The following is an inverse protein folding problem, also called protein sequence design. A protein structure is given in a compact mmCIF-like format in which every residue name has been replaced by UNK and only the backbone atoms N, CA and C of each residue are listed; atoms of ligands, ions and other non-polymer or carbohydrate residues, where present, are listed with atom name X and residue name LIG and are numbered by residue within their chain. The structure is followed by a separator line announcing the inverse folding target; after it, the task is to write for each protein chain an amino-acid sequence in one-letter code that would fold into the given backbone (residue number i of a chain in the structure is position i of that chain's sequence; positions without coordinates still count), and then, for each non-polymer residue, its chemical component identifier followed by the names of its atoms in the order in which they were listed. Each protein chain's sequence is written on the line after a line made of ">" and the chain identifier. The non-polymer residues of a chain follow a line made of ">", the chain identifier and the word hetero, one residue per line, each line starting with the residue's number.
data_IF_012288426136
#
_entry.id   IF_012288426136
#
_cell.length_a   1.000
_cell.length_b   1.000
_cell.length_c   1.000
_cell.angle_alpha   90.00
_cell.angle_beta   90.00
_cell.angle_gamma   90.00
#
_symmetry.space_group_name_H-M   'P 1'
#
loop_
_entity.id
_entity.type
_entity.pdbx_description
1 polymer ?
#
# COMPACT_ATOMS: atom_id res chain seq x y z
N UNK A 1 -56.96 21.05 9.37
CA UNK A 1 -57.60 20.93 7.80
C UNK A 1 -57.00 21.30 7.13
N UNK A 2 -56.66 19.90 6.11
CA UNK A 2 -56.21 20.60 4.38
C UNK A 2 -56.30 19.61 3.64
N UNK A 3 -57.22 19.21 2.59
CA UNK A 3 -57.72 18.20 2.06
C UNK A 3 -56.32 18.14 0.92
N UNK A 4 -56.15 16.56 1.26
CA UNK A 4 -55.54 15.75 -0.41
C UNK A 4 -55.97 15.61 -1.22
N UNK A 5 -55.51 16.75 -2.20
CA UNK A 5 -56.48 16.13 -3.60
C UNK A 5 -55.04 15.06 -4.95
N UNK A 6 -55.79 14.32 -4.85
CA UNK A 6 -55.35 12.78 -5.85
C UNK A 6 -55.70 13.28 -6.92
N UNK A 7 -54.43 13.29 -8.03
CA UNK A 7 -54.85 13.61 -9.70
C UNK A 7 -54.36 11.98 -9.75
N UNK A 8 -55.42 11.54 -10.41
CA UNK A 8 -55.13 10.35 -11.37
C UNK A 8 -55.20 10.85 -13.24
N UNK A 9 -53.35 10.59 -13.22
CA UNK A 9 -53.35 10.86 -15.22
C UNK A 9 -53.66 9.38 -15.64
N UNK A 10 -54.25 9.59 -16.67
CA UNK A 10 -54.96 8.34 -17.68
C UNK A 10 -53.47 8.71 -18.55
N UNK A 11 -52.92 6.85 -18.87
CA UNK A 11 -51.94 6.65 -19.77
C UNK A 11 -53.27 6.48 -20.49
N UNK A 12 -52.71 6.91 -22.28
CA UNK A 12 -53.11 6.43 -23.10
C UNK A 12 -51.93 5.84 -23.93
N UNK A 13 -52.19 4.44 -24.33
CA UNK A 13 -50.90 3.69 -24.62
C UNK A 13 -51.34 4.12 -26.31
N UNK A 14 -50.14 4.71 -26.93
CA UNK A 14 -50.24 5.04 -28.78
C UNK A 14 -49.34 3.96 -28.91
N UNK A 15 -49.71 2.83 -29.57
CA UNK A 15 -48.81 1.53 -30.46
C UNK A 15 -48.25 2.04 -31.37
N UNK A 16 -46.74 2.78 -31.73
CA UNK A 16 -45.69 3.27 -32.53
C UNK A 16 -45.39 1.70 -33.24
N UNK A 17 -45.94 1.46 -34.79
CA UNK A 17 -45.21 0.55 -35.20
C UNK A 17 -43.71 1.01 -36.01
N UNK A 18 -42.94 0.95 -35.10
CA UNK A 18 -41.42 0.76 -35.56
C UNK A 18 -40.64 -0.19 -36.28
N UNK A 19 -40.51 -0.05 -37.56
CA UNK A 19 -40.06 -0.73 -38.78
C UNK A 19 -38.36 -0.69 -38.03
N UNK A 20 -37.96 -1.97 -37.81
CA UNK A 20 -36.53 -1.87 -37.74
C UNK A 20 -36.27 -2.41 -38.66
N UNK A 21 -35.06 -1.17 -39.32
CA UNK A 21 -33.91 -1.24 -39.98
C UNK A 21 -32.90 -2.02 -39.79
N UNK A 22 -32.62 -3.34 -40.01
CA UNK A 22 -31.47 -3.87 -40.01
C UNK A 22 -30.50 -3.37 -40.40
N UNK A 23 -29.63 -2.07 -39.56
CA UNK A 23 -28.51 -1.60 -39.94
C UNK A 23 -27.53 -2.83 -39.12
N UNK A 24 -26.95 -3.48 -40.54
CA UNK A 24 -25.82 -4.33 -40.42
C UNK A 24 -24.64 -2.95 -40.10
N UNK A 25 -24.38 -2.20 -38.90
CA UNK A 25 -23.29 -1.33 -38.34
C UNK A 25 -22.51 -2.67 -37.87
N UNK A 26 -21.25 -2.98 -38.43
CA UNK A 26 -20.13 -3.64 -38.18
C UNK A 26 -19.55 -3.28 -36.57
N UNK A 27 -19.93 -3.99 -36.02
CA UNK A 27 -19.50 -3.92 -34.47
C UNK A 27 -18.29 -2.91 -34.61
N UNK A 28 -18.32 -1.79 -34.19
CA UNK A 28 -16.70 -0.81 -33.79
C UNK A 28 -16.14 -1.93 -33.09
N UNK A 29 -14.48 -2.14 -33.67
CA UNK A 29 -13.63 -2.91 -32.81
C UNK A 29 -13.61 -2.23 -31.51
N UNK A 30 -13.65 -3.36 -30.26
CA UNK A 30 -13.45 -2.70 -29.20
C UNK A 30 -12.18 -2.61 -29.01
N UNK A 31 -11.89 -1.21 -28.11
CA UNK A 31 -10.14 -1.04 -28.22
C UNK A 31 -9.66 -1.88 -27.62
N UNK A 32 -8.67 -2.50 -28.11
CA UNK A 32 -7.72 -3.37 -27.90
C UNK A 32 -6.82 -3.16 -26.53
N UNK A 33 -7.05 -4.03 -25.79
CA UNK A 33 -7.06 -3.89 -24.14
C UNK A 33 -5.37 -3.44 -24.57
N UNK A 34 -4.49 -2.67 -24.09
CA UNK A 34 -2.63 -2.88 -24.24
C UNK A 34 -2.14 -3.70 -23.31
N UNK A 35 -1.73 -4.69 -23.32
CA UNK A 35 -1.49 -6.12 -22.48
C UNK A 35 -0.12 -5.82 -22.36
N UNK A 36 0.78 -4.87 -22.47
CA UNK A 36 1.73 -4.86 -22.63
C UNK A 36 2.30 -3.97 -21.37
N UNK A 37 1.28 -3.02 -20.64
CA UNK A 37 1.88 -2.43 -19.92
C UNK A 37 0.88 -2.89 -18.25
N UNK A 38 1.63 -2.17 -17.07
CA UNK A 38 1.76 -3.32 -16.10
C UNK A 38 1.73 -2.36 -15.11
N UNK A 39 0.43 -1.73 -14.17
CA UNK A 39 0.70 -1.12 -13.11
C UNK A 39 1.34 -1.37 -12.06
N UNK A 40 1.98 -0.53 -11.52
CA UNK A 40 2.94 -0.72 -10.25
C UNK A 40 3.02 0.18 -8.92
N UNK A 41 2.50 0.14 -7.67
CA UNK A 41 2.26 0.19 -6.79
C UNK A 41 3.91 0.91 -5.94
N UNK A 42 4.48 1.38 -5.17
CA UNK A 42 5.79 1.35 -4.42
C UNK A 42 4.99 1.65 -2.60
N UNK A 43 5.24 0.91 -1.77
CA UNK A 43 4.75 1.09 -0.06
C UNK A 43 6.64 1.29 0.25
N UNK A 44 6.12 2.20 0.93
CA UNK A 44 7.61 2.78 1.36
C UNK A 44 6.96 3.34 3.48
N UNK A 45 7.65 3.30 4.00
CA UNK A 45 7.80 4.29 5.45
C UNK A 45 8.83 3.10 6.33
N UNK A 46 8.10 3.15 7.64
CA UNK A 46 8.54 2.55 8.67
C UNK A 46 8.23 1.06 8.93
N UNK A 47 8.21 0.63 10.35
CA UNK A 47 8.08 -0.89 10.94
C UNK A 47 6.46 -1.47 10.44
N UNK A 48 5.30 -0.57 10.79
CA UNK A 48 4.63 -0.96 10.21
C UNK A 48 4.01 -0.84 8.62
N UNK A 49 4.70 -0.40 7.43
CA UNK A 49 4.86 -0.58 6.16
C UNK A 49 5.62 -1.83 6.09
N UNK A 50 6.67 -2.26 6.68
CA UNK A 50 8.08 -3.14 6.41
C UNK A 50 6.91 -4.23 6.56
N UNK A 51 5.83 -4.30 7.54
CA UNK A 51 4.95 -5.46 8.45
C UNK A 51 5.30 -5.86 9.21
N UNK A 52 5.54 -5.86 10.33
CA UNK A 52 6.14 -6.46 11.71
C UNK A 52 4.68 -6.99 12.55
N UNK A 53 4.14 -7.36 12.17
CA UNK A 53 2.77 -7.72 12.50
C UNK A 53 2.80 -9.48 12.29
N UNK A 54 2.64 -10.39 13.31
CA UNK A 54 2.35 -11.74 13.26
C UNK A 54 0.96 -12.30 12.65
N UNK A 55 1.82 -13.54 11.36
CA UNK A 55 0.21 -13.41 11.22
C UNK A 55 0.14 -15.08 11.77
N UNK A 56 1.28 -15.82 12.13
CA UNK A 56 1.52 -16.99 12.87
C UNK A 56 1.93 -16.53 14.15
N UNK A 57 1.75 -16.47 15.66
CA UNK A 57 2.51 -16.29 16.74
C UNK A 57 3.97 -17.14 16.99
N UNK A 58 4.61 -16.59 17.70
CA UNK A 58 5.49 -17.65 17.64
C UNK A 58 5.75 -18.66 18.88
N UNK A 59 4.36 -19.15 19.23
CA UNK A 59 4.13 -20.01 20.25
C UNK A 59 3.41 -21.16 19.61
N UNK A 60 2.76 -20.69 17.83
CA UNK A 60 2.22 -21.63 16.72
C UNK A 60 0.63 -21.17 16.69
N UNK A 61 0.09 -20.06 17.19
CA UNK A 61 -1.37 -19.62 17.04
C UNK A 61 -0.95 -19.50 15.72
N UNK A 62 -2.53 -19.75 15.04
CA UNK A 62 -2.50 -19.41 13.55
C UNK A 62 -3.51 -18.24 13.47
N UNK A 63 -3.03 -16.61 13.93
CA UNK A 63 -3.65 -15.40 14.27
C UNK A 63 -4.58 -14.99 13.09
N UNK A 64 -4.14 -14.75 11.61
CA UNK A 64 -4.44 -14.54 10.28
C UNK A 64 -5.43 -15.08 10.22
N UNK A 65 -5.34 -16.57 10.06
CA UNK A 65 -5.94 -17.86 9.66
C UNK A 65 -7.25 -17.92 10.56
N UNK A 66 -6.99 -17.37 12.16
CA UNK A 66 -8.40 -17.19 12.91
C UNK A 66 -9.34 -16.43 12.48
N UNK A 67 -8.92 -15.27 12.49
CA UNK A 67 -9.00 -13.60 11.96
C UNK A 67 -10.32 -13.88 10.59
N UNK A 68 -9.85 -14.50 9.91
CA UNK A 68 -10.30 -15.12 8.87
C UNK A 68 -11.68 -15.46 8.68
N UNK A 69 -11.48 -17.08 9.32
CA UNK A 69 -12.70 -18.17 9.89
C UNK A 69 -13.31 -17.33 10.47
N UNK A 70 -13.52 -16.25 11.44
CA UNK A 70 -14.34 -15.64 12.30
C UNK A 70 -14.83 -14.21 11.48
N UNK A 71 -14.45 -13.78 10.85
CA UNK A 71 -15.00 -12.85 9.48
C UNK A 71 -15.69 -13.98 8.03
N UNK A 72 -15.39 -15.23 8.29
CA UNK A 72 -16.11 -15.96 7.36
C UNK A 72 -15.20 -15.45 5.74
N UNK A 73 -13.74 -15.18 6.18
CA UNK A 73 -13.34 -15.14 4.56
C UNK A 73 -12.77 -15.83 4.26
N UNK A 74 -12.13 -16.30 3.13
CA UNK A 74 -11.13 -17.72 2.60
C UNK A 74 -9.95 -17.14 2.73
N UNK A 75 -9.14 -17.99 3.76
CA UNK A 75 -7.60 -17.58 3.59
C UNK A 75 -6.99 -17.95 2.99
N UNK A 76 -7.42 -19.20 2.20
CA UNK A 76 -6.33 -19.73 1.23
C UNK A 76 -6.15 -18.93 0.12
N UNK A 77 -6.00 -17.90 -0.59
CA UNK A 77 -5.44 -16.85 -0.99
C UNK A 77 -4.54 -16.45 -0.49
N UNK A 78 -4.52 -15.67 0.36
CA UNK A 78 -3.90 -14.94 1.27
C UNK A 78 -2.52 -16.02 1.87
N UNK A 79 -2.52 -17.61 2.17
CA UNK A 79 -2.12 -18.71 2.28
C UNK A 79 -1.02 -19.13 0.99
N UNK A 80 -1.56 -19.55 0.11
CA UNK A 80 -0.65 -19.69 -0.97
C UNK A 80 -0.20 -18.45 -1.81
N UNK A 81 -0.83 -17.45 -2.37
CA UNK A 81 -0.36 -16.34 -3.13
C UNK A 81 -1.20 -16.20 -3.88
N UNK A 82 -1.28 -14.89 -3.94
CA UNK A 82 -2.12 -13.97 -4.77
C UNK A 82 -1.84 -13.53 -6.54
N UNK A 83 -1.97 -14.87 -7.11
CA UNK A 83 -1.22 -14.21 -8.23
C UNK A 83 -1.19 -13.53 -9.54
N UNK A 84 -2.59 -12.55 -9.05
CA UNK A 84 -2.44 -11.47 -9.89
C UNK A 84 -1.90 -9.94 -9.04
N UNK A 85 -1.20 -10.25 -8.27
CA UNK A 85 -0.71 -8.99 -7.77
C UNK A 85 0.71 -9.75 -7.06
N UNK A 86 1.82 -9.18 -7.77
CA UNK A 86 2.98 -9.58 -7.51
C UNK A 86 3.72 -8.53 -6.37
N UNK A 87 4.25 -9.38 -5.44
CA UNK A 87 4.83 -8.33 -4.34
C UNK A 87 6.81 -8.58 -4.44
N UNK A 88 7.02 -8.03 -4.56
CA UNK A 88 8.98 -7.33 -4.40
C UNK A 88 9.26 -6.95 -3.26
N UNK A 89 10.30 -7.49 -2.23
CA UNK A 89 10.44 -6.51 -0.97
C UNK A 89 11.49 -6.24 -0.99
N UNK A 90 12.31 -5.55 -0.22
CA UNK A 90 13.35 -5.06 0.45
C UNK A 90 13.41 -4.19 2.02
N UNK A 91 13.77 -4.25 2.84
CA UNK A 91 13.80 -3.57 4.00
C UNK A 91 14.63 -4.19 5.13
N UNK A 92 15.35 -3.11 6.14
CA UNK A 92 15.59 -3.78 7.43
C UNK A 92 15.24 -3.26 8.74
N UNK A 93 15.32 -3.91 10.00
CA UNK A 93 15.50 -2.41 11.02
C UNK A 93 16.50 -2.14 11.44
N UNK A 94 16.98 -0.31 11.42
CA UNK A 94 17.76 -0.22 11.87
C UNK A 94 18.17 -0.16 13.42
N UNK A 95 19.06 -0.48 13.75
CA UNK A 95 20.70 0.03 13.40
C UNK A 95 21.51 -1.45 12.88
N UNK A 96 20.52 -2.28 13.19
CA UNK A 96 21.49 -3.64 12.42
C UNK A 96 21.77 -3.37 10.99
N UNK A 97 21.29 -2.59 10.15
CA UNK A 97 21.65 -2.20 9.42
C UNK A 97 21.14 -2.79 8.01
N UNK A 98 21.55 -2.63 6.72
CA UNK A 98 20.81 -3.36 5.54
C UNK A 98 22.45 -4.90 5.61
N UNK A 99 22.97 -5.01 6.22
CA UNK A 99 23.64 -6.12 6.21
C UNK A 99 22.58 -7.46 6.50
N UNK A 100 21.89 -6.97 7.72
CA UNK A 100 20.55 -8.34 7.68
C UNK A 100 18.83 -7.52 7.53
N UNK A 101 19.25 -7.37 6.15
CA UNK A 101 18.04 -7.03 5.27
C UNK A 101 17.03 -8.08 4.94
N UNK A 102 15.72 -7.55 5.34
CA UNK A 102 14.70 -8.97 4.89
C UNK A 102 14.53 -8.38 3.21
N UNK A 103 14.33 -9.89 2.07
CA UNK A 103 14.24 -9.23 1.02
C UNK A 103 14.28 -10.51 0.38
N UNK A 104 13.19 -10.17 -0.12
CA UNK A 104 12.52 -10.92 -1.39
C UNK A 104 13.75 -11.75 -2.38
N UNK A 105 14.79 -10.84 -3.07
CA UNK A 105 15.61 -12.04 -3.65
C UNK A 105 16.47 -13.23 -2.53
N UNK A 106 16.67 -14.33 -3.80
CA UNK A 106 16.99 -15.44 -2.95
C UNK A 106 18.36 -15.67 -2.74
N UNK A 107 19.08 -14.50 -3.34
CA UNK A 107 20.83 -14.20 -3.22
C UNK A 107 20.87 -13.08 -1.73
N UNK A 108 21.52 -13.39 -0.91
CA UNK A 108 21.70 -12.56 0.22
C UNK A 108 22.64 -12.54 0.45
N UNK A 109 24.31 -13.05 -0.53
CA UNK A 109 25.52 -13.06 -0.24
C UNK A 109 26.14 -11.47 0.30
N UNK A 110 25.74 -10.29 -0.50
CA UNK A 110 25.71 -9.23 -0.92
C UNK A 110 24.59 -7.93 -0.30
N UNK A 111 25.12 -7.01 0.29
CA UNK A 111 24.25 -5.50 0.05
C UNK A 111 23.67 -5.23 -1.44
N UNK A 112 23.92 -5.64 -2.57
CA UNK A 112 23.59 -5.26 -3.69
C UNK A 112 23.03 -6.74 -4.13
N UNK A 113 23.25 -7.92 -3.63
CA UNK A 113 22.40 -8.89 -4.29
C UNK A 113 21.28 -9.00 -3.45
N UNK A 114 20.87 -8.53 -2.20
CA UNK A 114 19.88 -8.42 -1.54
C UNK A 114 18.94 -7.70 -2.30
N UNK A 115 19.50 -6.27 -3.13
CA UNK A 115 18.48 -5.54 -3.67
C UNK A 115 18.19 -6.00 -5.04
N UNK A 116 18.30 -7.55 -5.42
CA UNK A 116 17.67 -8.04 -6.74
C UNK A 116 16.96 -8.20 -6.91
N UNK A 117 15.65 -7.66 -7.57
CA UNK A 117 14.15 -7.82 -7.04
C UNK A 117 13.75 -9.41 -7.78
N UNK A 118 12.92 -9.88 -7.09
CA UNK A 118 11.76 -11.51 -7.01
C UNK A 118 10.75 -11.19 -6.60
N UNK A 119 9.97 -10.77 -7.70
CA UNK A 119 8.51 -10.56 -7.89
C UNK A 119 7.74 -12.41 -7.74
N UNK A 120 6.90 -12.19 -6.36
CA UNK A 120 6.07 -13.66 -5.99
C UNK A 120 4.97 -12.78 -6.20
N UNK A 121 3.66 -14.17 -6.42
CA UNK A 121 2.40 -13.78 -5.83
C UNK A 121 2.24 -13.06 -4.17
N UNK A 122 1.54 -12.13 -3.90
CA UNK A 122 1.80 -11.90 -2.88
C UNK A 122 1.02 -12.66 -1.54
N UNK A 123 1.73 -12.88 -0.64
CA UNK A 123 1.00 -14.31 0.19
C UNK A 123 1.41 -13.44 1.88
N UNK A 124 1.25 -14.43 2.74
CA UNK A 124 1.73 -13.63 4.29
C UNK A 124 3.20 -14.49 4.31
N UNK A 125 4.07 -13.60 5.03
CA UNK A 125 5.58 -14.28 5.38
C UNK A 125 6.27 -13.02 4.92
N UNK A 126 5.81 -12.32 4.12
CA UNK A 126 6.50 -11.03 3.51
C UNK A 126 6.67 -9.88 4.33
N UNK A 127 5.92 -9.49 5.66
CA UNK A 127 6.70 -8.98 6.29
C UNK A 127 8.02 -9.12 6.75
N UNK A 128 8.55 -8.00 6.86
CA UNK A 128 10.33 -8.16 7.89
C UNK A 128 9.67 -8.27 9.04
N UNK A 129 10.33 -9.69 9.43
CA UNK A 129 10.59 -9.58 11.05
C UNK A 129 12.06 -9.77 11.09
N UNK A 130 12.51 -8.48 11.89
CA UNK A 130 13.30 -8.78 13.01
C UNK A 130 13.27 -10.49 13.25
N UNK A 131 14.55 -10.73 13.51
CA UNK A 131 14.92 -12.43 13.64
C UNK A 131 14.49 -12.63 14.92
N UNK A 132 12.92 -12.41 15.36
CA UNK A 132 12.77 -12.71 16.96
C UNK A 132 12.65 -14.14 16.99
N UNK A 133 13.38 -14.64 17.49
CA UNK A 133 13.65 -15.97 18.21
C UNK A 133 14.13 -16.94 16.66
N UNK A 134 14.97 -16.19 15.96
CA UNK A 134 14.86 -17.17 14.48
C UNK A 134 13.93 -17.01 13.27
N UNK A 135 12.89 -16.86 14.15
CA UNK A 135 11.83 -16.77 13.24
C UNK A 135 11.38 -15.57 11.82
N UNK A 136 11.81 -15.89 10.85
CA UNK A 136 11.97 -14.82 9.62
C UNK A 136 10.26 -14.54 9.01
N UNK A 137 9.93 -15.65 8.73
CA UNK A 137 8.08 -15.87 7.73
C UNK A 137 7.13 -16.12 8.84
N UNK A 138 7.21 -14.90 9.62
CA UNK A 138 5.73 -15.17 10.06
C UNK A 138 5.26 -14.21 10.63
N UNK A 139 5.57 -12.90 9.84
CA UNK A 139 5.47 -11.56 9.80
C UNK A 139 4.23 -11.17 8.22
N UNK A 140 4.07 -10.27 8.51
CA UNK A 140 3.37 -9.99 6.91
C UNK A 140 3.07 -8.03 7.69
N UNK A 141 2.64 -7.24 6.20
CA UNK A 141 2.01 -6.06 6.62
C UNK A 141 0.95 -5.73 5.37
N UNK A 142 0.79 -4.21 5.46
CA UNK A 142 -0.57 -3.85 4.92
C UNK A 142 -0.42 -3.95 3.48
N UNK A 143 0.72 -4.97 2.38
CA UNK A 143 0.52 -5.97 1.25
C UNK A 143 -0.29 -6.56 1.63
N UNK A 144 -0.74 -7.13 2.02
CA UNK A 144 -1.42 -8.20 2.08
C UNK A 144 -3.04 -8.24 1.97
N UNK A 145 -3.50 -7.15 3.50
CA UNK A 145 -5.16 -6.98 2.98
C UNK A 145 -5.04 -6.16 1.12
N UNK A 146 -4.12 -5.07 1.02
CA UNK A 146 -4.18 -4.64 -0.38
C UNK A 146 -3.85 -5.28 -1.19
N UNK A 147 -3.33 -6.36 -1.33
CA UNK A 147 -3.15 -7.17 -2.80
C UNK A 147 -4.22 -8.18 -2.80
N UNK A 148 -5.16 -8.53 -1.38
CA UNK A 148 -6.36 -9.23 -1.77
C UNK A 148 -7.26 -8.62 -1.97
N UNK A 149 -7.55 -7.55 -1.99
CA UNK A 149 -8.99 -6.48 -2.11
C UNK A 149 -8.67 -6.00 -3.34
N UNK A 150 -7.64 -5.62 -4.24
CA UNK A 150 -7.29 -5.49 -5.79
C UNK A 150 -7.50 -6.39 -6.38
N UNK A 151 -7.31 -7.85 -5.87
CA UNK A 151 -7.21 -9.14 -6.53
C UNK A 151 -7.85 -9.25 -7.93
N UNK A 152 -9.28 -9.04 -7.70
CA UNK A 152 -9.86 -9.36 -9.05
C UNK A 152 -10.05 -7.79 -9.66
N UNK A 153 -9.59 -7.29 -9.47
CA UNK A 153 -9.17 -5.81 -10.07
C UNK A 153 -8.07 -6.16 -11.41
N UNK A 154 -7.17 -7.14 -10.91
CA UNK A 154 -5.99 -7.01 -11.68
C UNK A 154 -6.18 -8.65 -12.34
N UNK A 155 -5.31 -9.15 -13.51
CA UNK A 155 -5.32 -10.15 -14.22
C UNK A 155 -4.10 -11.19 -14.27
N UNK A 156 -3.74 -12.48 -14.29
CA UNK A 156 -2.41 -13.36 -14.17
C UNK A 156 -1.48 -12.53 -15.21
N UNK A 157 -1.85 -12.34 -16.84
CA UNK A 157 -1.38 -11.72 -17.51
C UNK A 157 -0.41 -10.63 -17.20
N UNK A 158 -1.76 -10.10 -16.61
CA UNK A 158 -1.23 -8.41 -15.95
C UNK A 158 -1.14 -8.39 -15.04
N UNK A 159 -0.89 -8.81 -13.71
CA UNK A 159 -0.39 -8.40 -12.77
C UNK A 159 -0.02 -6.90 -12.22
N UNK A 160 -0.53 -6.57 -11.06
CA UNK A 160 -0.57 -5.78 -10.55
C UNK A 160 1.01 -6.02 -9.62
N UNK A 161 1.82 -4.76 -9.85
CA UNK A 161 2.84 -4.97 -9.10
C UNK A 161 3.26 -3.83 -8.04
N UNK A 162 3.37 -4.94 -6.41
CA UNK A 162 3.80 -4.04 -5.38
C UNK A 162 5.72 -3.95 -5.15
N UNK A 163 5.70 -2.94 -4.59
CA UNK A 163 7.26 -2.95 -4.59
C UNK A 163 7.09 -2.40 -3.15
N UNK A 164 8.16 -3.15 -2.31
CA UNK A 164 8.07 -2.51 -0.93
C UNK A 164 9.48 -2.52 -0.12
N UNK A 165 9.64 -1.33 -0.62
CA UNK A 165 10.59 -0.26 0.60
C UNK A 165 10.67 0.31 1.57
N UNK A 166 10.74 -0.47 2.63
CA UNK A 166 10.31 0.06 3.88
C UNK A 166 11.55 -0.40 5.39
N UNK A 167 11.68 0.38 5.98
CA UNK A 167 12.87 0.55 6.62
C UNK A 167 12.27 0.67 8.47
N UNK A 168 12.32 -0.71 9.41
CA UNK A 168 11.95 -0.31 10.79
C UNK A 168 12.73 0.89 11.52
N UNK A 169 12.29 1.39 11.86
CA UNK A 169 12.98 2.78 13.26
C UNK A 169 13.15 4.07 12.55
N UNK A 170 13.19 4.00 11.41
CA UNK A 170 13.03 4.88 10.19
C UNK A 170 12.61 6.29 10.72
N UNK A 171 13.16 7.63 10.16
CA UNK A 171 12.52 9.17 10.17
C UNK A 171 13.12 10.02 9.43
N UNK A 172 12.61 11.11 9.83
CA UNK A 172 13.09 12.37 8.83
C UNK A 172 14.21 13.17 9.71
N UNK A 173 14.32 12.66 11.25
CA UNK A 173 15.40 13.58 11.96
C UNK A 173 16.22 12.64 12.26
N UNK A 174 16.79 11.64 11.99
CA UNK A 174 17.26 10.47 12.26
C UNK A 174 18.75 11.03 12.44
N UNK A 175 19.80 10.90 13.05
CA UNK A 175 21.13 11.13 12.99
C UNK A 175 22.05 9.99 12.42
N UNK A 176 21.50 9.00 12.48
CA UNK A 176 22.06 7.59 12.47
C UNK A 176 22.17 7.15 10.89
N UNK A 177 21.64 7.74 10.01
CA UNK A 177 21.63 7.01 8.57
C UNK A 177 20.05 6.91 8.50
N UNK A 178 19.35 6.22 9.39
CA UNK A 178 18.08 5.40 9.44
C UNK A 178 16.87 7.22 8.76
N UNK A 179 17.41 8.29 7.61
CA UNK A 179 17.11 9.22 7.53
C UNK A 179 16.54 9.72 6.07
N UNK A 180 15.02 10.28 6.01
CA UNK A 180 14.52 10.18 4.73
C UNK A 180 14.72 11.71 4.39
N UNK A 181 15.67 12.78 5.27
CA UNK A 181 15.71 13.58 4.15
C UNK A 181 16.97 13.44 4.19
N UNK A 182 17.40 12.97 4.09
CA UNK A 182 19.35 12.66 3.16
C UNK A 182 18.73 12.69 1.44
N UNK A 183 19.72 12.69 0.95
CA UNK A 183 19.82 13.16 -0.98
C UNK A 183 21.29 12.67 -0.84
N UNK A 184 21.78 11.91 -0.18
CA UNK A 184 23.50 11.05 -0.32
C UNK A 184 23.41 10.11 -1.54
N UNK A 185 24.10 9.95 -2.20
CA UNK A 185 24.67 8.86 -3.05
C UNK A 185 25.32 7.35 -2.37
N UNK A 186 24.35 7.33 -0.92
CA UNK A 186 24.94 6.58 0.32
C UNK A 186 23.99 5.74 1.07
N UNK A 187 24.32 4.32 0.88
CA UNK A 187 22.99 3.96 1.48
C UNK A 187 23.23 3.88 2.70
N UNK A 188 24.30 4.02 3.30
CA UNK A 188 24.43 4.14 4.62
C UNK A 188 24.08 4.91 5.49
N UNK A 189 23.51 6.68 4.07
CA UNK A 189 23.32 7.67 4.63
C UNK A 189 21.64 8.24 4.27
N UNK A 190 21.37 7.60 3.55
CA UNK A 190 20.11 8.17 2.98
C UNK A 190 19.13 6.82 2.28
N UNK A 191 18.07 6.90 3.25
CA UNK A 191 16.81 5.63 2.95
C UNK A 191 16.19 6.00 1.68
N UNK A 192 16.49 7.58 0.93
CA UNK A 192 16.05 7.50 -0.09
C UNK A 192 16.26 6.92 -1.30
N UNK A 193 17.38 7.05 -1.44
CA UNK A 193 18.62 6.61 -2.41
C UNK A 193 18.34 5.12 -2.12
N UNK A 194 17.82 4.18 -1.23
CA UNK A 194 17.48 2.78 -0.91
C UNK A 194 16.70 2.49 -1.68
N UNK A 195 15.66 3.64 -1.17
CA UNK A 195 13.83 3.64 -2.09
C UNK A 195 13.88 3.67 -3.54
N UNK A 196 15.22 4.68 -4.06
CA UNK A 196 15.01 5.05 -5.46
C UNK A 196 15.78 3.70 -5.81
N UNK A 197 16.93 3.34 -5.49
CA UNK A 197 17.37 2.28 -6.14
C UNK A 197 17.02 0.91 -6.09
N UNK A 198 16.07 0.69 -5.29
CA UNK A 198 15.30 -0.74 -5.41
C UNK A 198 14.05 -0.66 -6.33
N UNK A 199 13.77 0.67 -6.04
CA UNK A 199 12.30 0.97 -7.15
C UNK A 199 12.87 0.98 -8.80
N UNK A 200 13.82 1.55 -9.13
CA UNK A 200 14.46 1.30 -10.55
C UNK A 200 14.83 -0.21 -10.57
N UNK A 201 15.73 -1.22 -9.72
CA UNK A 201 15.98 -2.24 -9.74
C UNK A 201 14.44 -3.20 -10.46
N UNK A 202 13.33 -2.98 -9.42
CA UNK A 202 12.31 -3.49 -9.44
C UNK A 202 11.56 -2.76 -11.05
N UNK A 203 11.57 -1.83 -11.30
CA UNK A 203 10.82 -1.35 -12.86
C UNK A 203 11.72 -1.86 -14.02
N UNK A 204 13.37 -1.88 -13.63
CA UNK A 204 13.99 -2.60 -14.76
C UNK A 204 13.79 -4.22 -14.85
N UNK A 205 13.48 -4.76 -13.71
CA UNK A 205 12.77 -6.48 -13.97
C UNK A 205 11.51 -6.08 -14.66
N UNK A 206 10.66 -5.77 -14.52
CA UNK A 206 9.18 -5.93 -15.46
C UNK A 206 9.55 -5.58 -16.42
N UNK A 207 10.55 -4.56 -17.06
CA UNK A 207 11.00 -4.22 -18.30
C UNK A 207 11.51 -5.41 -18.67
N UNK A 208 12.20 -6.29 -18.50
CA UNK A 208 12.98 -7.88 -18.75
C UNK A 208 12.04 -8.78 -18.99
N UNK A 209 10.94 -8.38 -18.54
CA UNK A 209 9.87 -9.22 -19.08
C UNK A 209 9.07 -8.91 -20.25
N UNK A 210 9.39 -7.54 -21.14
CA UNK A 210 8.98 -6.98 -22.03
C UNK A 210 7.30 -6.47 -21.74
N UNK A 211 7.46 -6.31 -20.32
CA UNK A 211 5.90 -5.79 -19.96
C UNK A 211 6.53 -3.90 -19.64
N UNK A 212 5.89 -3.10 -19.70
CA UNK A 212 6.11 -1.52 -19.67
C UNK A 212 5.58 -0.85 -18.12
N UNK A 213 6.44 -0.92 -17.07
CA UNK A 213 5.63 -0.73 -15.64
C UNK A 213 5.05 0.94 -15.96
N UNK A 214 3.91 1.02 -15.33
CA UNK A 214 3.22 2.18 -15.08
C UNK A 214 3.51 2.72 -13.51
N UNK A 215 3.88 3.60 -12.48
CA UNK A 215 4.12 3.89 -11.48
C UNK A 215 3.03 4.62 -11.39
N UNK A 216 1.73 4.08 -10.89
CA UNK A 216 0.37 4.83 -10.60
C UNK A 216 0.10 5.11 -8.74
N UNK A 217 1.26 4.49 -8.06
CA UNK A 217 1.14 5.60 -6.72
C UNK A 217 2.39 4.87 -5.89
N UNK A 218 2.78 5.68 -4.86
CA UNK A 218 3.77 5.89 -3.50
C UNK A 218 2.62 5.61 -2.18
N UNK A 219 2.38 4.50 -1.60
CA UNK A 219 1.74 4.39 -0.63
C UNK A 219 2.84 4.28 0.45
N UNK A 220 2.46 5.58 1.69
CA UNK A 220 3.43 5.27 2.71
C UNK A 220 2.65 5.57 4.05
N UNK A 221 3.67 4.79 4.95
CA UNK A 221 2.95 4.49 6.32
C UNK A 221 4.54 5.02 7.40
N UNK A 222 4.75 6.40 7.80
CA UNK A 222 5.86 6.48 8.90
C UNK A 222 5.28 7.59 9.89
N UNK A 223 5.94 8.10 10.69
CA UNK A 223 5.81 9.32 11.73
C UNK A 223 6.00 8.68 12.84
N UNK A 224 5.80 7.09 13.09
CA UNK A 224 5.89 7.02 15.12
C UNK A 224 7.50 7.49 15.54
N UNK A 225 8.28 7.09 14.46
CA UNK A 225 9.93 8.12 15.06
C UNK A 225 9.65 10.00 15.02
N UNK A 226 8.91 10.60 14.06
CA UNK A 226 9.11 11.94 13.71
C UNK A 226 7.81 12.49 14.50
N UNK A 227 6.80 12.03 15.52
CA UNK A 227 5.40 11.98 15.42
C UNK A 227 4.68 13.88 16.30
N UNK A 228 6.04 14.00 16.79
CA UNK A 228 5.81 15.11 17.23
C UNK A 228 6.67 16.56 16.82
N UNK A 229 7.05 16.32 15.80
CA UNK A 229 7.78 17.05 14.83
C UNK A 229 6.86 18.42 14.15
N UNK A 230 6.74 19.14 14.17
CA UNK A 230 6.58 20.64 13.57
C UNK A 230 6.80 20.95 11.82
N UNK A 231 7.68 20.25 11.57
CA UNK A 231 8.25 20.13 10.51
C UNK A 231 7.97 19.18 9.23
N UNK A 232 6.97 17.88 10.08
CA UNK A 232 6.72 16.83 9.15
C UNK A 232 6.08 17.35 8.03
N UNK A 233 5.09 17.83 7.96
CA UNK A 233 4.68 18.24 6.31
C UNK A 233 5.59 18.50 5.45
N UNK A 234 6.40 19.55 6.19
CA UNK A 234 7.65 20.06 4.68
C UNK A 234 8.39 19.03 4.75
N UNK A 235 8.95 17.76 5.28
CA UNK A 235 9.45 16.94 4.95
C UNK A 235 8.61 15.87 3.89
N UNK A 236 7.31 15.66 4.20
CA UNK A 236 6.60 14.79 3.44
C UNK A 236 6.52 15.24 2.24
N UNK A 237 6.29 16.34 2.42
CA UNK A 237 5.76 17.61 0.45
C UNK A 237 7.22 17.40 -0.16
N UNK A 238 8.62 17.29 0.78
CA UNK A 238 9.76 16.99 0.36
C UNK A 238 9.69 15.75 -0.67
N UNK A 239 10.01 15.08 0.12
CA UNK A 239 9.72 13.63 0.10
C UNK A 239 9.20 13.25 -1.53
N UNK A 240 7.42 13.26 -1.14
CA UNK A 240 6.50 13.00 -2.09
C UNK A 240 7.12 13.60 -3.58
N UNK A 241 7.61 14.94 -3.35
CA UNK A 241 8.40 16.10 -4.64
C UNK A 241 9.05 15.20 -5.21
N UNK A 242 10.16 14.87 -4.25
CA UNK A 242 11.61 14.43 -4.93
C UNK A 242 11.18 12.95 -5.70
N UNK A 243 10.17 11.79 -5.13
CA UNK A 243 9.74 10.81 -5.49
C UNK A 243 9.10 11.17 -6.92
N UNK A 244 8.20 12.04 -6.89
CA UNK A 244 7.36 12.02 -8.26
C UNK A 244 8.16 12.50 -9.14
N UNK A 245 9.22 13.36 -9.28
CA UNK A 245 9.89 14.04 -9.92
C UNK A 245 11.37 13.03 -11.10
N UNK A 246 11.81 12.01 -9.34
CA UNK A 246 12.90 11.49 -9.69
C UNK A 246 12.19 10.12 -10.58
N UNK A 247 10.73 9.71 -10.40
CA UNK A 247 10.15 8.74 -11.40
C UNK A 247 8.92 9.23 -11.97
N UNK A 248 8.88 10.12 -12.39
CA UNK A 248 8.08 11.03 -13.78
C UNK A 248 8.23 10.20 -14.76
N UNK A 249 9.00 9.49 -15.54
CA UNK A 249 9.49 9.24 -16.65
C UNK A 249 8.51 7.46 -16.64
N UNK A 250 7.90 6.80 -15.43
CA UNK A 250 7.08 5.94 -15.41
C UNK A 250 5.80 6.19 -14.95
N UNK A 251 5.78 7.44 -14.83
CA UNK A 251 3.80 7.96 -14.66
C UNK A 251 3.11 7.67 -15.93
N UNK A 252 1.76 7.64 -15.56
CA UNK A 252 1.04 8.22 -17.03
C UNK A 252 1.21 9.24 -17.85
N UNK A 253 1.51 9.25 -18.75
CA UNK A 253 1.35 10.53 -19.47
C UNK A 253 3.06 11.53 -18.96
N UNK A 254 3.76 10.62 -18.31
CA UNK A 254 5.11 11.10 -18.10
C UNK A 254 4.87 12.35 -17.14
N UNK A 255 3.71 12.60 -16.56
CA UNK A 255 2.96 13.11 -15.62
C UNK A 255 3.56 12.96 -13.86
N UNK A 256 4.16 13.70 -13.49
CA UNK A 256 4.76 13.14 -11.91
C UNK A 256 3.71 13.23 -11.00
N UNK A 257 2.49 14.19 -11.29
CA UNK A 257 1.31 14.82 -10.45
C UNK A 257 0.35 13.50 -10.39
N UNK A 258 0.58 12.53 -11.43
CA UNK A 258 -0.25 11.10 -12.12
C UNK A 258 -0.27 10.43 -10.94
N UNK A 259 1.10 9.99 -10.45
CA UNK A 259 1.59 9.19 -9.39
C UNK A 259 0.99 9.69 -7.99
N UNK A 260 0.07 9.08 -7.88
CA UNK A 260 -0.98 8.76 -6.45
C UNK A 260 -0.25 8.91 -5.08
N UNK A 261 -0.07 9.93 -4.50
CA UNK A 261 0.19 9.75 -2.88
C UNK A 261 -0.46 9.62 -1.65
N UNK A 262 -0.34 8.17 -1.21
CA UNK A 262 -1.68 7.57 -0.12
C UNK A 262 -0.88 7.24 1.10
N UNK A 263 -0.85 8.49 1.78
CA UNK A 263 -0.75 8.13 3.32
C UNK A 263 -1.53 7.42 4.33
N UNK A 264 -1.31 7.81 5.18
CA UNK A 264 -1.67 7.11 6.60
C UNK A 264 -1.62 7.21 7.80
N UNK A 265 -2.66 7.93 9.00
CA UNK A 265 -2.21 8.26 9.85
C UNK A 265 -1.30 7.18 11.13
N UNK A 266 -0.88 7.66 11.95
CA UNK A 266 -0.54 6.90 12.81
C UNK A 266 -0.65 6.83 14.10
N UNK A 267 -0.98 5.77 14.89
CA UNK A 267 -1.44 6.09 16.30
C UNK A 267 -1.67 6.91 17.05
N UNK A 268 -3.02 7.18 17.07
CA UNK A 268 -3.24 8.64 18.18
C UNK A 268 -3.00 8.51 19.77
N UNK A 269 -3.16 6.86 20.42
CA UNK A 269 -2.99 6.44 21.88
C UNK A 269 -4.40 6.41 22.28
N UNK A 270 -5.64 6.72 21.62
CA UNK A 270 -6.91 6.58 22.24
C UNK A 270 -7.79 5.56 21.96
N UNK A 271 -6.90 4.50 21.51
CA UNK A 271 -7.56 3.27 21.78
C UNK A 271 -6.82 2.37 22.91
N UNK A 272 -7.03 1.00 22.88
CA UNK A 272 -6.71 0.16 24.14
C UNK A 272 -5.15 0.49 24.74
N UNK A 273 -4.01 0.83 23.61
CA UNK A 273 -2.98 0.92 23.78
C UNK A 273 -2.72 2.07 24.50
N UNK A 274 -1.84 1.96 25.81
CA UNK A 274 -1.53 3.45 25.82
C UNK A 274 -0.07 3.85 25.41
N UNK A 275 0.07 3.91 24.09
CA UNK A 275 1.05 4.53 23.51
C UNK A 275 0.37 5.66 22.81
N UNK A 276 1.43 6.47 22.69
CA UNK A 276 0.81 7.39 21.53
C UNK A 276 2.08 8.03 20.78
N UNK A 277 2.00 8.32 19.90
CA UNK A 277 3.10 9.05 18.79
C UNK A 277 2.98 10.76 18.93
N UNK A 278 1.95 11.19 18.99
CA UNK A 278 1.90 12.81 18.95
C UNK A 278 1.23 13.30 17.93
N UNK A 279 0.79 14.20 17.60
CA UNK A 279 -0.59 14.95 16.90
C UNK A 279 0.54 15.62 15.48
N UNK A 280 1.24 16.04 15.27
CA UNK A 280 1.89 17.25 14.34
C UNK A 280 1.83 15.86 12.97
N UNK A 281 2.50 14.89 13.41
CA UNK A 281 3.03 14.09 11.82
C UNK A 281 1.07 13.86 11.42
N UNK A 282 -0.29 12.87 12.16
CA UNK A 282 -1.36 13.37 11.73
C UNK A 282 -1.95 14.07 11.08
N UNK A 283 -1.79 15.52 12.19
CA UNK A 283 -2.29 16.83 11.28
C UNK A 283 -1.53 17.02 9.82
N UNK A 284 -0.32 16.68 9.76
CA UNK A 284 0.13 17.10 8.40
C UNK A 284 -0.20 15.76 7.31
N UNK A 285 -0.45 14.77 7.95
CA UNK A 285 -0.87 14.01 7.00
C UNK A 285 -2.05 14.38 6.47
N UNK A 286 -3.24 14.70 7.46
CA UNK A 286 -4.60 14.09 6.87
C UNK A 286 -5.20 16.10 6.29
N UNK A 287 -4.15 16.94 6.57
CA UNK A 287 -4.15 18.05 5.76
C UNK A 287 -3.83 17.78 4.46
N UNK A 288 -1.78 17.33 4.11
CA UNK A 288 -2.09 16.54 2.54
C UNK A 288 -3.10 16.17 1.80
N UNK A 289 -3.55 14.91 2.98
CA UNK A 289 -4.53 14.04 1.98
C UNK A 289 -6.17 14.70 1.54
N UNK A 290 -6.62 16.02 2.38
CA UNK A 290 -7.14 16.28 2.09
C UNK A 290 -7.07 17.87 1.36
N UNK A 291 -6.28 18.64 0.49
CA UNK A 291 -6.35 19.78 0.42
C UNK A 291 -7.03 20.04 -1.29
N UNK A 292 -7.03 19.00 -2.19
CA UNK A 292 -7.60 19.51 -3.02
C UNK A 292 -8.31 17.63 -3.48
N UNK A 293 -9.66 17.61 -3.79
CA UNK A 293 -9.88 17.21 -4.83
C UNK A 293 -9.64 16.47 -6.35
N UNK A 294 -9.02 17.53 -6.55
CA UNK A 294 -8.09 17.11 -8.17
C UNK A 294 -6.87 17.10 -7.72
N UNK A 295 -5.44 16.63 -6.64
CA UNK A 295 -4.57 16.36 -6.47
C UNK A 295 -5.17 15.04 -5.81
N UNK A 296 -4.08 13.82 -6.67
CA UNK A 296 -4.01 12.56 -6.49
C UNK A 296 -3.38 12.13 -4.56
N UNK A 297 -3.54 12.82 -3.79
CA UNK A 297 -3.23 12.62 -2.45
C UNK A 297 -4.65 12.16 -1.31
N UNK A 298 -4.27 11.59 -1.00
CA UNK A 298 -4.60 10.78 -0.08
C UNK A 298 -4.24 10.58 1.25
N UNK A 299 -5.40 9.66 2.17
CA UNK A 299 -4.92 9.65 3.56
C UNK A 299 -5.75 9.08 4.58
N UNK A 300 -5.62 7.89 4.74
CA UNK A 300 -6.36 6.73 5.73
C UNK A 300 -6.20 7.14 7.11
N UNK A 301 -7.33 7.56 7.62
CA UNK A 301 -7.35 7.36 9.25
C UNK A 301 -7.59 6.42 9.90
N UNK A 302 -6.35 6.20 10.60
CA UNK A 302 -6.03 4.80 11.18
C UNK A 302 -6.62 5.08 12.33
N UNK A 303 -7.12 6.16 13.19
CA UNK A 303 -7.60 6.49 14.56
C UNK A 303 -8.84 6.21 15.27
N UNK A 304 -8.79 6.30 16.05
CA UNK A 304 -10.52 6.23 17.13
C UNK A 304 -11.27 6.80 17.06
N UNK A 305 -11.06 8.08 15.59
CA UNK A 305 -11.55 9.51 15.53
C UNK A 305 -12.97 9.27 14.74
N UNK A 306 -13.83 9.91 14.59
CA UNK A 306 -14.93 9.65 13.78
C UNK A 306 -14.47 9.91 12.15
N UNK A 307 -15.15 8.94 11.57
CA UNK A 307 -14.42 8.12 10.16
C UNK A 307 -13.35 7.42 10.09
N UNK A 308 -12.81 7.07 11.15
CA UNK A 308 -11.52 6.52 11.04
C UNK A 308 -11.31 4.50 11.29
N UNK A 309 -10.51 4.32 11.14
CA UNK A 309 -10.97 2.85 10.87
C UNK A 309 -10.76 2.39 12.30
N UNK A 310 -10.12 2.80 13.17
CA UNK A 310 -10.10 2.68 15.02
C UNK A 310 -9.42 1.14 14.53
N UNK A 311 -7.58 1.48 14.43
CA UNK A 311 -6.62 0.29 14.63
C UNK A 311 -6.41 0.47 15.77
N UNK A 312 -5.43 -0.98 16.46
CA UNK A 312 -5.46 -1.18 17.35
C UNK A 312 -3.83 -1.87 17.41
N UNK A 313 -2.64 -1.25 18.59
CA UNK A 313 -1.37 -1.99 18.44
C UNK A 313 -1.01 -2.29 19.29
N UNK A 314 0.22 -2.65 19.88
CA UNK A 314 1.07 -3.37 20.91
C UNK A 314 0.01 -4.47 22.14
N UNK A 315 -1.04 -5.27 21.26
CA UNK A 315 -1.27 -6.52 21.83
C UNK A 315 -0.43 -7.85 20.99
N UNK A 316 0.43 -8.41 22.04
CA UNK A 316 1.21 -9.50 21.45
C UNK A 316 -0.23 -10.58 21.33
N UNK A 317 -0.88 -11.06 21.99
CA UNK A 317 -1.65 -11.74 21.84
C UNK A 317 -2.47 -11.82 20.65
N UNK A 318 -2.72 -11.06 20.49
CA UNK A 318 -3.68 -10.44 18.77
C UNK A 318 -2.33 -10.38 17.90
N UNK A 319 -1.63 -10.49 17.96
CA UNK A 319 -0.26 -10.15 16.77
C UNK A 319 0.39 -9.07 16.37
N UNK A 320 0.35 -8.12 17.33
CA UNK A 320 1.04 -6.69 17.43
C UNK A 320 2.61 -6.58 18.01
N UNK A 321 3.50 -7.10 16.73
CA UNK A 321 4.90 -7.45 17.85
C UNK A 321 5.08 -6.27 18.52
N UNK A 322 5.23 -6.26 20.00
CA UNK A 322 5.84 -5.75 20.98
C UNK A 322 4.89 -4.16 20.90
N UNK A 323 4.62 -3.26 21.26
CA UNK A 323 3.85 -2.50 21.91
C UNK A 323 4.01 -1.24 20.59
N UNK A 324 4.29 -0.67 19.77
CA UNK A 324 4.37 -0.73 18.80
C UNK A 324 3.92 -0.93 17.50
N UNK A 325 3.26 -2.36 17.17
CA UNK A 325 2.84 -2.80 16.07
C UNK A 325 1.21 -2.77 16.31
N UNK A 326 0.68 -2.70 14.64
CA UNK A 326 -0.28 -2.98 14.59
C UNK A 326 -1.12 -4.79 15.08
N UNK A 327 -2.21 -4.94 15.41
CA UNK A 327 -2.31 -6.51 15.94
C UNK A 327 -3.15 -6.47 14.61
N UNK A 328 -3.39 -8.33 14.79
CA UNK A 328 -2.82 -8.93 12.96
C UNK A 328 -4.52 -8.34 12.34
N UNK A 329 -5.56 -8.72 12.81
CA UNK A 329 -6.65 -8.20 12.11
C UNK A 329 -6.61 -6.23 11.39
N UNK A 330 -5.82 -5.61 12.51
CA UNK A 330 -5.74 -4.29 12.37
C UNK A 330 -4.99 -3.89 10.83
N UNK A 331 -4.02 -4.33 11.06
CA UNK A 331 -2.43 -4.47 9.92
C UNK A 331 -3.13 -4.87 8.56
N UNK A 332 -3.99 -5.90 8.60
CA UNK A 332 -4.97 -6.62 7.04
C UNK A 332 -5.57 -5.20 6.93
N UNK A 333 -6.92 -4.93 7.78
CA UNK A 333 -7.77 -3.99 7.56
C UNK A 333 -6.78 -2.54 6.58
N UNK A 334 -5.73 -2.17 7.41
CA UNK A 334 -4.36 -1.05 7.01
C UNK A 334 -4.30 -1.41 5.41
N UNK A 335 -4.16 -2.70 5.03
CA UNK A 335 -3.99 -2.98 3.65
C UNK A 335 -5.26 -3.20 2.71
N UNK A 336 -6.38 -3.43 3.44
CA UNK A 336 -7.63 -3.56 2.73
C UNK A 336 -7.53 -1.81 2.44
N UNK A 337 -7.90 -1.06 3.26
CA UNK A 337 -8.05 0.74 3.59
C UNK A 337 -7.20 1.27 1.89
N UNK A 338 -5.68 0.57 1.82
CA UNK A 338 -5.10 1.10 0.94
C UNK A 338 -5.91 0.80 -0.50
N UNK A 339 -6.10 -0.80 -0.64
CA UNK A 339 -6.20 -1.42 -1.32
C UNK A 339 -7.98 -0.69 -1.96
N UNK A 340 -8.73 -0.33 -1.36
CA UNK A 340 -10.34 0.36 -1.30
C UNK A 340 -9.82 2.42 -1.93
N UNK A 341 -9.32 2.82 -1.47
CA UNK A 341 -8.43 3.98 -2.06
C UNK A 341 -8.37 3.54 -3.23
N UNK A 342 -7.58 2.58 -3.84
CA UNK A 342 -7.02 2.68 -5.06
C UNK A 342 -8.30 2.05 -6.04
N UNK A 343 -9.08 1.21 -5.53
CA UNK A 343 -10.47 1.05 -6.12
C UNK A 343 -11.43 1.76 -6.30
N UNK A 344 -11.51 2.29 -5.59
CA UNK A 344 -12.80 4.32 -5.33
C UNK A 344 -12.41 5.41 -6.30
N UNK A 345 -10.51 5.74 -6.74
CA UNK A 345 -9.89 6.03 -7.43
C UNK A 345 -9.68 5.92 -8.72
N UNK A 346 -10.30 4.81 -9.36
CA UNK A 346 -10.27 4.41 -10.19
C UNK A 346 -8.39 4.25 -11.08
N UNK A 347 -7.52 3.97 -10.05
CA UNK A 347 -6.11 3.98 -9.93
C UNK A 347 -5.53 2.62 -10.86
N UNK A 348 -6.08 2.27 -11.50
CA UNK A 348 -6.10 0.76 -11.67
C UNK A 348 -6.50 1.07 -13.25
N UNK A 349 -5.72 0.61 -14.36
CA UNK A 349 -6.33 0.53 -15.64
C UNK A 349 -7.72 -0.43 -15.67
N UNK A 350 -8.29 0.09 -16.59
CA UNK A 350 -9.09 -0.80 -17.07
C UNK A 350 -8.98 -2.02 -17.66
N UNK A 351 -9.44 -3.28 -17.61
CA UNK A 351 -9.09 -4.63 -18.04
C UNK A 351 -9.53 -4.52 -19.25
#
# INVERSE_FOLDING_TARGET
>A
MMKLQKRFLLLSALVATSLVACNNAKPEPQPQVDNTHVDVFVLSGQSNMEGSTYYVHPNGTELLKNYFEEEGMDYEPVAEGIPTVKTSYYGFYYPNGWAQAHTASPDTSSPEARMTPNFQPTKVGMGVGDTVQGKKDIFFGPELGLANTIAEAASEENPVHLIKCAFSGSGFTKTDGANWTKRDEDPTKSLFYLLKTYTYNCLHAIEETGKVPVLKGFLWHQGESDGGDAKYEDYTRTLVGDFREEFKSYAVDEDPDKIAFIDCTIYDGKGTSKMSYGTAANNAKLKIGNESEDDLNFCINANHEEGGLGLEIGDDSKGGYNTYHYNTPDAYKLGKAYGEIILNNNLLRDK
#
